data_IF_843521502908
#
_entry.id   IF_843521502908
#
_cell.length_a   1.000
_cell.length_b   1.000
_cell.length_c   1.000
_cell.angle_alpha   90.00
_cell.angle_beta   90.00
_cell.angle_gamma   90.00
#
_symmetry.space_group_name_H-M   'P 1'
#
loop_
_entity.id
_entity.type
_entity.pdbx_description
1 polymer ?
#
# COMPACT_ATOMS: atom_id res chain seq x y z
N UNK A 1 -4.40 8.58 -2.74
CA UNK A 1 -5.11 7.71 -1.69
C UNK A 1 -4.98 6.19 -2.45
N UNK A 2 -4.75 5.19 -2.25
CA UNK A 2 -5.26 3.56 -2.80
C UNK A 2 -6.10 3.17 -2.83
N UNK A 3 -6.95 2.53 -3.76
CA UNK A 3 -7.79 2.47 -4.05
C UNK A 3 -8.63 1.51 -3.62
N UNK A 4 -8.85 1.60 -2.18
CA UNK A 4 -9.92 0.71 -1.30
C UNK A 4 -11.11 1.18 -1.80
N UNK A 5 -11.99 -0.10 -1.37
CA UNK A 5 -11.62 -1.50 -1.32
C UNK A 5 -11.21 -2.10 -2.52
N UNK A 6 -9.90 -2.99 -2.17
CA UNK A 6 -9.22 -3.72 -3.31
C UNK A 6 -8.65 -5.07 -3.03
N UNK A 7 -8.32 -5.78 -4.02
CA UNK A 7 -8.05 -6.79 -3.86
C UNK A 7 -6.39 -6.44 -3.77
N UNK A 8 -5.62 -7.79 -3.59
CA UNK A 8 -4.29 -7.47 -2.79
C UNK A 8 -3.90 -7.59 -4.63
N UNK A 9 -3.82 -8.03 -5.87
CA UNK A 9 -3.46 -7.79 -7.22
C UNK A 9 -3.61 -6.48 -7.67
N UNK A 10 -4.89 -5.71 -6.98
CA UNK A 10 -5.44 -4.33 -7.35
C UNK A 10 -4.25 -3.30 -6.65
N UNK A 11 -3.96 -3.92 -5.43
CA UNK A 11 -2.89 -2.81 -4.60
C UNK A 11 -1.24 -2.93 -5.39
N UNK A 12 -1.31 -4.48 -5.21
CA UNK A 12 0.10 -4.21 -6.25
C UNK A 12 0.30 -3.73 -7.35
N UNK A 13 -0.69 -3.50 -8.60
CA UNK A 13 -0.78 -2.64 -9.44
C UNK A 13 -0.92 -1.37 -9.64
N UNK A 14 -1.65 -1.06 -8.24
CA UNK A 14 -1.37 0.29 -7.67
C UNK A 14 -0.03 0.93 -6.59
N UNK A 15 0.28 -0.09 -6.19
CA UNK A 15 1.60 0.41 -5.56
C UNK A 15 2.69 0.20 -6.97
N UNK A 16 2.83 -0.10 -7.58
CA UNK A 16 3.90 0.00 -8.78
C UNK A 16 3.92 1.04 -9.70
N UNK A 17 2.45 1.12 -10.10
CA UNK A 17 2.25 2.58 -10.83
C UNK A 17 2.01 3.93 -10.14
N UNK A 18 2.34 4.18 -9.13
CA UNK A 18 2.25 4.63 -8.03
C UNK A 18 4.04 5.11 -7.33
N UNK A 19 4.69 4.05 -7.49
CA UNK A 19 6.24 4.41 -7.62
C UNK A 19 6.11 4.31 -5.96
N UNK A 20 5.63 3.05 -5.51
CA UNK A 20 5.29 2.65 -4.18
C UNK A 20 7.12 2.09 -3.97
N UNK A 21 7.55 2.50 -3.00
CA UNK A 21 8.84 1.53 -2.28
C UNK A 21 9.06 -0.29 -2.63
N UNK A 22 9.93 -0.47 -3.02
CA UNK A 22 10.20 -2.11 -3.08
C UNK A 22 9.28 -3.02 -2.34
N UNK A 23 9.96 -2.32 -0.70
CA UNK A 23 9.16 -3.39 0.40
C UNK A 23 7.83 -3.30 0.54
N UNK A 24 7.28 -2.58 0.18
CA UNK A 24 5.63 -2.22 -0.35
C UNK A 24 4.86 -3.42 -0.98
N UNK A 25 5.72 -3.11 -2.34
CA UNK A 25 5.35 -4.11 -3.28
C UNK A 25 5.53 -5.10 -3.03
N UNK A 26 6.64 -5.70 -2.50
CA UNK A 26 7.42 -7.38 -2.06
C UNK A 26 6.13 -7.56 -0.97
N UNK A 27 5.83 -6.99 0.32
CA UNK A 27 4.96 -7.09 1.40
C UNK A 27 3.76 -7.79 1.08
N UNK A 28 3.43 -6.57 -0.10
CA UNK A 28 1.82 -6.98 -1.17
C UNK A 28 1.88 -7.95 -1.52
N UNK A 29 3.11 -8.53 -2.23
CA UNK A 29 3.28 -10.04 -2.99
C UNK A 29 3.26 -11.44 -2.56
N UNK A 30 3.52 -10.86 -0.78
CA UNK A 30 4.00 -11.90 0.22
C UNK A 30 2.59 -12.56 0.72
N UNK A 31 1.79 -11.53 0.50
CA UNK A 31 0.27 -11.80 1.60
C UNK A 31 -0.52 -12.74 0.64
N UNK A 32 -0.90 -13.91 1.45
CA UNK A 32 -1.81 -15.03 0.88
C UNK A 32 -2.93 -14.15 0.08
N UNK A 33 -2.94 -14.48 -1.07
CA UNK A 33 -4.17 -14.63 -1.93
C UNK A 33 -5.35 -15.57 -2.17
N UNK A 34 -6.03 -15.06 -0.42
CA UNK A 34 -7.32 -15.74 -0.22
C UNK A 34 -8.55 -14.83 -0.93
N UNK A 35 -8.22 -14.50 -1.81
CA UNK A 35 -9.10 -13.46 -2.83
C UNK A 35 -10.46 -12.30 -1.62
N UNK A 36 -9.63 -12.07 -0.47
CA UNK A 36 -10.25 -11.31 0.47
C UNK A 36 -10.12 -9.81 0.00
N UNK A 37 -11.13 -9.04 0.19
CA UNK A 37 -10.90 -7.46 -0.16
C UNK A 37 -10.48 -7.11 1.04
N UNK A 38 -9.70 -6.08 0.82
CA UNK A 38 -8.92 -4.77 1.71
C UNK A 38 -9.58 -3.81 1.65
N UNK A 39 -10.34 -3.06 3.06
CA UNK A 39 -11.12 -2.17 2.93
C UNK A 39 -10.06 -0.93 3.76
N UNK A 40 -8.84 -1.25 4.01
CA UNK A 40 -7.97 0.12 4.12
C UNK A 40 -6.36 -0.84 4.26
N UNK A 41 -5.57 -0.16 4.75
CA UNK A 41 -3.97 -0.44 4.64
C UNK A 41 -4.05 -0.81 6.13
N UNK A 42 -4.72 -0.32 7.00
CA UNK A 42 -4.82 -1.11 8.20
C UNK A 42 -5.17 -2.78 8.61
N UNK A 43 -5.90 -2.94 6.90
CA UNK A 43 -6.42 -4.84 7.12
C UNK A 43 -4.85 -5.25 6.65
N UNK A 44 -3.93 -5.00 6.04
CA UNK A 44 -2.85 -5.46 5.36
C UNK A 44 -1.88 -5.45 6.97
N UNK A 45 -1.72 -3.99 6.94
CA UNK A 45 -0.73 -3.43 7.82
C UNK A 45 -0.87 -2.82 8.69
N UNK A 46 -1.40 -3.35 10.17
CA UNK A 46 -2.10 -2.38 11.30
C UNK A 46 -1.34 -1.78 12.17
N UNK A 47 0.60 -1.84 11.60
CA UNK A 47 1.22 -1.15 12.47
C UNK A 47 1.68 0.39 11.26
N UNK A 48 0.82 0.00 10.26
CA UNK A 48 1.14 1.38 8.97
C UNK A 48 1.65 2.66 9.69
N UNK A 49 2.53 3.25 9.19
CA UNK A 49 2.32 4.88 9.28
C UNK A 49 1.67 5.90 9.15
N UNK A 50 0.57 6.01 9.45
CA UNK A 50 -0.53 7.54 9.25
C UNK A 50 -0.03 8.05 8.11
N UNK A 51 -0.43 8.43 7.51
CA UNK A 51 0.00 9.76 6.37
C UNK A 51 -0.23 10.57 7.08
N UNK A 52 0.37 11.25 8.44
CA UNK A 52 1.29 12.03 9.66
C UNK A 52 2.77 11.27 9.62
N UNK A 53 3.21 10.68 9.44
CA UNK A 53 4.32 10.40 9.53
C UNK A 53 5.33 9.74 7.99
N UNK A 54 4.58 9.95 6.94
CA UNK A 54 5.08 10.22 5.76
C UNK A 54 5.49 11.94 5.50
N UNK A 55 6.02 12.69 5.90
CA UNK A 55 7.23 13.29 5.47
C UNK A 55 7.37 12.85 4.09
N UNK A 56 6.68 13.15 2.93
CA UNK A 56 6.94 13.61 1.84
C UNK A 56 7.66 15.32 2.29
N UNK A 57 9.56 15.16 2.26
CA UNK A 57 9.58 16.36 1.85
C UNK A 57 9.06 17.06 0.80
N UNK A 58 8.58 18.16 1.21
CA UNK A 58 8.36 19.05 -0.13
C UNK A 58 9.27 20.16 -0.06
N UNK A 59 10.67 19.73 -0.11
CA UNK A 59 11.81 20.36 -0.31
C UNK A 59 12.69 19.87 -1.40
N UNK A 60 12.05 19.55 -2.17
CA UNK A 60 12.30 19.35 -3.46
C UNK A 60 11.68 20.88 -4.99
N UNK A 61 12.08 21.87 -4.41
CA UNK A 61 11.32 22.65 -5.82
C UNK A 61 12.03 22.55 -6.71
#
# INVERSE_FOLDING_TARGET
DAPWPATKEELIDYATRSGAPLEVIENLEDLDDDGEIYESIEDIWPDYPTKDDFFFNEDEY
#
